data_IF_403342081514
#
_entry.id   IF_403342081514
#
_cell.length_a   1.000
_cell.length_b   1.000
_cell.length_c   1.000
_cell.angle_alpha   90.00
_cell.angle_beta   90.00
_cell.angle_gamma   90.00
#
_symmetry.space_group_name_H-M   'P 1'
#
loop_
_entity.id
_entity.type
_entity.pdbx_description
1 polymer ?
#
# COMPACT_ATOMS: atom_id res chain seq x y z
N UNK A 1 35.28 -1.81 5.65
CA UNK A 1 34.35 -1.29 6.24
C UNK A 1 32.86 -1.77 4.98
N UNK A 2 32.09 -2.51 5.71
CA UNK A 2 31.21 -3.52 5.56
C UNK A 2 29.71 -2.82 5.74
N UNK A 3 29.25 -2.36 4.67
CA UNK A 3 27.81 -1.60 4.05
C UNK A 3 26.89 -3.33 4.81
N UNK A 4 26.72 -2.45 5.93
CA UNK A 4 25.08 -3.18 6.30
C UNK A 4 23.91 -2.85 5.70
N UNK A 5 23.98 -3.74 4.94
CA UNK A 5 22.25 -3.70 4.20
C UNK A 5 21.28 -4.04 5.51
N UNK A 6 20.34 -3.30 5.83
CA UNK A 6 19.80 -2.98 6.75
C UNK A 6 18.30 -3.65 5.93
N UNK A 7 17.79 -4.91 5.99
CA UNK A 7 17.41 -5.80 5.30
C UNK A 7 15.77 -5.87 6.53
N UNK A 8 15.51 -4.93 6.79
CA UNK A 8 14.08 -4.72 7.75
C UNK A 8 12.96 -4.17 6.91
N UNK A 9 12.30 -5.33 5.93
CA UNK A 9 11.14 -5.00 5.56
C UNK A 9 10.19 -5.11 6.14
N UNK A 10 10.33 -3.33 6.49
CA UNK A 10 9.21 -2.87 7.23
C UNK A 10 8.11 -2.10 6.52
N UNK A 11 7.03 -2.86 6.66
CA UNK A 11 5.54 -2.78 6.18
C UNK A 11 5.10 -1.17 5.93
N UNK A 12 6.12 -0.03 7.21
CA UNK A 12 5.19 1.22 7.16
C UNK A 12 6.32 2.53 6.62
N UNK A 13 7.66 1.66 6.29
CA UNK A 13 8.64 2.81 5.96
C UNK A 13 8.25 3.68 4.62
N UNK A 14 7.35 3.52 4.14
CA UNK A 14 7.26 4.17 2.74
C UNK A 14 6.28 5.61 3.01
N UNK A 15 5.94 6.36 3.91
CA UNK A 15 5.48 7.39 3.72
C UNK A 15 6.54 8.40 3.92
N UNK A 16 7.44 7.75 4.12
CA UNK A 16 9.14 8.58 4.29
C UNK A 16 9.04 9.65 2.86
N UNK A 17 9.03 8.51 1.37
CA UNK A 17 9.45 9.14 0.41
C UNK A 17 7.62 10.21 -0.21
N UNK A 18 7.18 10.20 0.80
CA UNK A 18 6.09 11.40 0.13
C UNK A 18 6.27 12.93 -0.44
N UNK A 19 5.99 13.34 -1.54
CA UNK A 19 6.23 14.54 -2.13
C UNK A 19 5.53 15.67 -1.64
N UNK A 20 5.21 15.73 0.04
CA UNK A 20 4.27 16.29 0.63
C UNK A 20 4.37 17.80 0.42
N UNK A 21 5.78 18.32 0.09
CA UNK A 21 6.00 20.21 -0.49
C UNK A 21 5.01 19.94 -1.48
N UNK A 22 4.54 18.78 -2.79
CA UNK A 22 4.66 19.16 -3.96
C UNK A 22 3.30 18.44 -4.12
N UNK A 23 2.43 18.78 -4.82
CA UNK A 23 1.46 18.57 -5.58
C UNK A 23 1.31 17.80 -6.80
N UNK A 24 1.36 16.47 -6.69
CA UNK A 24 1.29 16.00 -8.19
C UNK A 24 -0.13 15.72 -9.16
N UNK A 25 0.28 15.78 -10.28
CA UNK A 25 -0.79 15.79 -11.12
C UNK A 25 -1.84 14.45 -10.60
N UNK A 26 -3.29 14.21 -10.67
CA UNK A 26 -3.65 13.35 -10.27
C UNK A 26 -4.14 12.34 -11.12
N UNK A 27 -3.98 10.84 -11.04
CA UNK A 27 -3.70 10.12 -11.61
C UNK A 27 -5.25 9.66 -12.28
N UNK A 28 -5.16 9.43 -13.08
CA UNK A 28 -5.97 9.55 -14.31
C UNK A 28 -5.99 7.90 -15.32
N UNK A 29 -7.12 7.64 -15.55
CA UNK A 29 -7.08 6.45 -16.88
C UNK A 29 -7.32 5.01 -16.45
N UNK A 30 -7.03 4.55 -14.96
CA UNK A 30 -7.06 3.42 -14.51
C UNK A 30 -8.88 3.32 -13.93
N UNK A 31 -9.72 4.23 -14.16
CA UNK A 31 -11.15 4.12 -14.06
C UNK A 31 -11.52 3.85 -15.07
N UNK A 32 -11.47 3.81 -16.39
CA UNK A 32 -12.13 3.83 -17.56
C UNK A 32 -11.43 2.17 -17.92
N UNK A 33 -10.56 2.03 -17.15
CA UNK A 33 -10.30 -0.08 -17.50
C UNK A 33 -11.17 -1.01 -17.79
N UNK A 34 -11.30 -2.00 -18.05
CA UNK A 34 -12.29 -3.23 -18.30
C UNK A 34 -11.99 -3.84 -16.48
N UNK A 35 -13.13 -4.21 -15.92
CA UNK A 35 -13.38 -5.50 -14.66
C UNK A 35 -12.91 -6.58 -15.30
N UNK A 36 -11.70 -7.45 -14.80
CA UNK A 36 -10.97 -8.44 -15.49
C UNK A 36 -10.81 -9.55 -13.72
N UNK A 37 -10.03 -10.39 -14.36
CA UNK A 37 -9.84 -11.35 -13.31
C UNK A 37 -8.09 -10.73 -12.36
N UNK A 38 -8.02 -11.23 -11.08
CA UNK A 38 -6.76 -10.93 -10.60
C UNK A 38 -5.91 -11.14 -11.08
N UNK A 39 -5.60 -12.52 -12.10
CA UNK A 39 -4.56 -13.08 -12.99
C UNK A 39 -4.83 -12.14 -14.38
N UNK A 40 -5.36 -11.54 -14.48
CA UNK A 40 -5.64 -10.89 -16.00
C UNK A 40 -4.50 -9.39 -15.04
N UNK A 41 -5.18 -8.97 -14.51
CA UNK A 41 -5.06 -7.43 -13.55
C UNK A 41 -2.88 -7.35 -13.32
N UNK A 42 -2.95 -8.71 -13.16
CA UNK A 42 -1.28 -8.66 -12.57
C UNK A 42 -0.53 -9.07 -14.08
N UNK A 43 -1.10 -9.21 -14.90
CA UNK A 43 0.16 -9.83 -15.72
C UNK A 43 0.75 -8.39 -16.86
N UNK A 44 0.54 -7.22 -16.86
CA UNK A 44 1.04 -6.14 -17.19
C UNK A 44 2.25 -5.85 -16.22
N UNK A 45 2.10 -6.01 -15.40
CA UNK A 45 3.18 -5.98 -13.61
C UNK A 45 4.22 -7.02 -13.06
N UNK A 46 3.50 -8.31 -14.36
CA UNK A 46 4.22 -9.98 -13.30
C UNK A 46 5.82 -9.86 -13.72
N UNK A 47 6.15 -8.75 -14.53
CA UNK A 47 7.56 -8.91 -14.58
C UNK A 47 8.79 -8.42 -13.43
N UNK A 48 8.16 -7.69 -13.18
CA UNK A 48 8.64 -6.83 -11.76
C UNK A 48 8.55 -7.82 -10.39
N UNK A 49 7.95 -8.63 -10.65
CA UNK A 49 8.39 -9.66 -9.03
C UNK A 49 8.47 -11.31 -9.96
N UNK A 50 9.34 -11.72 -8.34
CA UNK A 50 9.93 -13.35 -8.55
C UNK A 50 8.20 -13.96 -8.01
N UNK A 51 7.68 -14.90 -9.12
CA UNK A 51 6.86 -15.81 -8.44
C UNK A 51 5.24 -14.85 -8.16
N UNK A 52 5.00 -14.29 -8.77
CA UNK A 52 3.56 -13.45 -8.41
C UNK A 52 2.57 -14.14 -8.94
N UNK A 53 2.67 -15.45 -9.63
CA UNK A 53 1.70 -16.09 -10.14
C UNK A 53 1.15 -16.97 -8.91
N UNK A 54 2.30 -17.35 -7.66
CA UNK A 54 2.00 -18.25 -6.75
C UNK A 54 1.36 -17.53 -6.13
N UNK A 55 1.52 -16.14 -5.59
CA UNK A 55 0.99 -15.30 -4.80
C UNK A 55 -0.54 -15.11 -5.36
N UNK A 56 -0.91 -14.84 -6.31
CA UNK A 56 -2.00 -14.84 -7.04
C UNK A 56 -2.71 -16.00 -6.30
N UNK A 57 -2.31 -17.10 -6.62
CA UNK A 57 -3.03 -18.53 -6.48
C UNK A 57 -3.55 -18.55 -4.99
N UNK A 58 -2.39 -18.27 -4.43
CA UNK A 58 -2.36 -17.95 -2.71
C UNK A 58 -3.63 -16.89 -2.23
N UNK A 59 -3.57 -15.64 -2.68
CA UNK A 59 -4.51 -14.83 -2.71
C UNK A 59 -5.98 -15.03 -3.36
N UNK A 60 -6.30 -15.28 -4.43
CA UNK A 60 -7.43 -16.05 -4.59
C UNK A 60 -7.79 -17.03 -4.23
N UNK A 61 -6.94 -18.65 -3.54
CA UNK A 61 -7.73 -19.38 -2.44
C UNK A 61 -8.22 -19.50 -1.24
N UNK A 62 -7.50 -17.96 -0.45
CA UNK A 62 -7.83 -17.36 0.99
C UNK A 62 -9.15 -16.63 0.49
N UNK A 63 -9.18 -16.43 -0.25
CA UNK A 63 -10.47 -15.62 -0.92
C UNK A 63 -12.06 -16.18 -1.40
N UNK A 64 -12.17 -17.62 -1.22
CA UNK A 64 -13.22 -18.64 -2.00
C UNK A 64 -14.85 -17.90 -1.61
N UNK A 65 -14.31 -17.50 0.23
CA UNK A 65 -15.76 -16.63 0.07
C UNK A 65 -15.66 -15.49 0.54
N UNK A 66 -15.87 -14.28 -0.56
CA UNK A 66 -15.57 -13.04 0.27
C UNK A 66 -17.05 -12.80 1.12
N UNK A 67 -16.93 -11.72 1.90
CA UNK A 67 -17.95 -10.87 2.50
C UNK A 67 -18.15 -9.29 1.19
N UNK A 68 -19.02 -8.74 2.12
CA UNK A 68 -19.56 -7.89 1.86
C UNK A 68 -19.58 -7.20 0.26
N UNK A 69 -20.49 -8.31 -0.52
CA UNK A 69 -20.22 -8.19 -1.84
C UNK A 69 -19.18 -8.27 -3.42
N UNK A 70 -18.46 -8.66 -2.57
CA UNK A 70 -16.99 -8.52 -3.43
C UNK A 70 -16.76 -9.73 -4.11
N UNK A 71 -16.28 -9.64 -5.11
CA UNK A 71 -16.32 -11.22 -6.05
C UNK A 71 -14.42 -11.58 -5.44
N UNK A 72 -14.70 -12.80 -5.98
CA UNK A 72 -13.69 -13.61 -5.25
C UNK A 72 -12.04 -12.87 -5.52
N UNK A 73 -12.25 -12.41 -6.89
CA UNK A 73 -10.33 -11.34 -7.73
C UNK A 73 -10.70 -9.90 -6.59
N UNK A 74 -11.43 -9.18 -6.43
CA UNK A 74 -11.55 -8.11 -6.09
C UNK A 74 -11.20 -8.35 -4.23
N UNK A 75 -11.70 -9.33 -3.52
CA UNK A 75 -11.26 -9.80 -2.29
C UNK A 75 -9.29 -10.36 -2.36
N UNK A 76 -9.26 -10.99 -3.38
CA UNK A 76 -7.81 -11.11 -4.05
C UNK A 76 -7.04 -10.38 -3.89
N UNK A 77 -7.46 -9.03 -4.92
CA UNK A 77 -6.52 -8.06 -4.75
C UNK A 77 -5.95 -7.53 -3.68
N UNK A 78 -7.33 -7.08 -2.55
CA UNK A 78 -6.95 -6.73 -1.48
C UNK A 78 -5.70 -7.72 -0.44
N UNK A 79 -6.45 -8.75 -0.79
CA UNK A 79 -5.37 -10.30 0.01
C UNK A 79 -4.06 -9.65 -0.32
N UNK A 80 -3.78 -9.83 -2.13
CA UNK A 80 -2.47 -10.07 -2.86
C UNK A 80 -1.52 -8.68 -1.95
N UNK A 81 -2.11 -7.00 -2.05
CA UNK A 81 -1.86 -5.81 -1.83
C UNK A 81 -1.14 -6.09 -0.24
N UNK A 82 -1.25 -6.90 0.72
CA UNK A 82 -1.17 -7.30 1.91
C UNK A 82 0.10 -8.17 2.08
N UNK A 83 -0.08 -9.23 1.29
CA UNK A 83 0.62 -10.56 1.37
C UNK A 83 2.38 -9.71 1.59
N UNK A 84 3.18 -10.53 1.80
CA UNK A 84 4.64 -9.92 2.37
C UNK A 84 5.31 -11.60 1.11
N UNK A 85 6.17 -11.09 0.03
CA UNK A 85 6.84 -11.16 -0.78
C UNK A 85 8.20 -11.98 -0.75
N UNK A 86 8.21 -13.41 -0.61
CA UNK A 86 10.06 -13.34 -0.36
C UNK A 86 10.33 -14.88 -1.16
N UNK A 87 11.75 -14.57 -1.93
CA UNK A 87 12.51 -13.32 -2.01
C UNK A 87 12.12 -11.76 -2.64
N UNK A 88 11.87 -10.59 -2.32
CA UNK A 88 11.90 -9.80 -3.34
C UNK A 88 10.95 -9.04 -2.87
N UNK A 89 11.18 -7.78 -3.47
CA UNK A 89 9.40 -6.57 -2.54
C UNK A 89 8.29 -7.37 -3.00
N UNK A 90 7.44 -6.66 -2.25
CA UNK A 90 6.23 -7.38 -1.84
C UNK A 90 5.29 -6.45 -2.99
N UNK A 91 3.98 -6.54 -3.38
CA UNK A 91 3.30 -5.77 -4.57
C UNK A 91 3.08 -4.69 -3.99
N UNK A 92 2.56 -4.52 -2.39
CA UNK A 92 2.43 -2.92 -2.33
C UNK A 92 3.55 -1.71 -1.99
N UNK A 93 4.72 -2.89 -2.18
CA UNK A 93 6.23 -1.62 -1.66
C UNK A 93 6.13 -0.93 -3.41
N UNK A 94 6.32 -1.85 -4.31
CA UNK A 94 6.30 -1.40 -5.80
C UNK A 94 4.96 -0.45 -5.85
N UNK A 95 4.36 -0.64 -5.57
CA UNK A 95 2.45 -0.16 -5.79
C UNK A 95 3.05 1.39 -5.63
N UNK A 96 3.21 1.63 -3.82
CA UNK A 96 3.10 2.48 -3.19
C UNK A 96 4.24 3.24 -3.79
N UNK A 97 5.64 2.75 -4.07
CA UNK A 97 6.91 3.76 -4.61
C UNK A 97 6.06 4.35 -6.18
N UNK A 98 5.64 3.67 -6.86
CA UNK A 98 5.30 3.99 -8.81
C UNK A 98 4.02 5.27 -8.00
N UNK A 99 3.26 4.92 -7.23
CA UNK A 99 2.14 5.96 -6.35
C UNK A 99 2.78 6.88 -6.26
N UNK A 100 3.98 7.36 -5.38
CA UNK A 100 4.41 8.98 -5.15
C UNK A 100 5.76 9.36 -6.29
N UNK A 101 5.43 8.32 -7.24
CA UNK A 101 6.50 8.87 -8.78
C UNK A 101 5.64 10.05 -9.44
N UNK A 102 6.17 11.33 -9.59
CA UNK A 102 5.88 12.23 -10.21
C UNK A 102 5.63 12.05 -11.79
N UNK A 103 6.12 11.00 -12.68
CA UNK A 103 6.53 10.59 -13.99
C UNK A 103 5.12 9.60 -13.48
N UNK A 104 3.93 9.75 -13.74
CA UNK A 104 2.26 9.31 -14.08
C UNK A 104 2.17 7.87 -15.14
N UNK A 105 3.27 8.00 -16.23
CA UNK A 105 3.48 7.00 -17.01
C UNK A 105 3.91 5.47 -16.75
N UNK A 106 4.61 5.90 -15.47
CA UNK A 106 5.72 4.54 -14.46
C UNK A 106 4.33 3.58 -14.21
N UNK A 107 2.86 4.03 -14.02
CA UNK A 107 1.67 3.60 -13.07
C UNK A 107 0.77 2.83 -14.12
N UNK A 108 0.72 3.16 -15.73
CA UNK A 108 0.07 2.84 -16.76
C UNK A 108 0.16 1.25 -16.85
N UNK A 109 0.97 0.42 -16.52
CA UNK A 109 0.93 -0.94 -16.51
C UNK A 109 0.07 -1.36 -15.20
N UNK A 110 0.11 -0.71 -14.11
CA UNK A 110 -0.93 -0.96 -12.86
C UNK A 110 -2.32 -0.99 -13.23
N UNK A 111 -2.69 0.01 -14.42
CA UNK A 111 -4.10 0.39 -14.67
C UNK A 111 -4.89 -0.55 -14.29
N UNK A 112 -5.09 -1.58 -14.61
CA UNK A 112 -5.64 -3.42 -14.41
C UNK A 112 -6.06 -3.34 -12.85
N UNK A 113 -4.90 -3.55 -12.71
CA UNK A 113 -4.30 -4.29 -10.88
C UNK A 113 -5.19 -2.59 -10.10
N UNK A 114 -5.42 -1.36 -10.47
CA UNK A 114 -5.18 -0.37 -9.79
C UNK A 114 -7.23 -0.52 -9.66
N UNK A 115 -7.55 -0.63 -11.33
CA UNK A 115 -9.34 -0.67 -11.28
C UNK A 115 -9.35 -1.82 -10.29
N UNK A 116 -9.30 -2.83 -10.36
CA UNK A 116 -9.68 -4.23 -9.97
C UNK A 116 -9.68 -3.69 -8.14
N UNK A 117 -8.75 -3.37 -7.70
CA UNK A 117 -8.41 -2.89 -6.24
C UNK A 117 -8.95 -1.85 -5.74
N UNK A 118 -9.36 -0.60 -6.37
CA UNK A 118 -10.09 0.38 -6.10
C UNK A 118 -11.70 0.25 -5.89
N UNK A 119 -11.75 -0.46 -7.14
CA UNK A 119 -13.26 -0.87 -7.22
C UNK A 119 -13.56 -1.80 -5.66
N UNK A 120 -12.65 -2.75 -5.43
CA UNK A 120 -12.98 -3.56 -4.01
C UNK A 120 -13.02 -2.79 -3.00
N UNK A 121 -12.34 -1.94 -2.77
CA UNK A 121 -12.00 -1.04 -1.95
C UNK A 121 -13.63 -0.11 -1.59
N UNK A 122 -14.07 0.42 -2.79
CA UNK A 122 -15.35 1.24 -2.81
C UNK A 122 -16.15 0.55 -2.36
N UNK A 123 -16.14 -0.97 -2.21
CA UNK A 123 -17.48 -1.79 -1.97
C UNK A 123 -17.30 -2.28 -0.20
N UNK A 124 -15.99 -1.66 0.33
CA UNK A 124 -16.08 -2.03 1.64
C UNK A 124 -16.90 -1.29 2.67
N UNK A 125 -17.38 -1.54 3.52
CA UNK A 125 -18.09 -0.22 4.43
C UNK A 125 -17.16 0.76 5.02
N UNK A 126 -17.33 1.84 5.16
CA UNK A 126 -16.05 2.76 5.11
C UNK A 126 -16.47 3.40 7.07
N UNK A 127 -15.65 3.68 7.32
CA UNK A 127 -15.57 3.82 9.03
C UNK A 127 -15.06 5.05 9.58
N UNK A 128 -15.27 5.84 9.92
CA UNK A 128 -14.80 7.11 10.83
C UNK A 128 -14.50 6.90 11.84
N UNK A 129 -13.28 6.56 12.26
CA UNK A 129 -12.69 6.07 14.00
C UNK A 129 -11.16 6.93 13.55
N UNK A 130 -10.29 6.64 14.62
CA UNK A 130 -9.00 7.18 14.81
C UNK A 130 -7.96 5.55 14.44
N UNK A 131 -7.00 6.19 13.57
CA UNK A 131 -6.59 5.06 13.09
C UNK A 131 -4.78 5.20 13.46
N UNK A 132 -3.91 4.55 13.15
CA UNK A 132 -2.78 4.69 13.56
C UNK A 132 -1.86 4.57 12.73
N UNK A 133 -0.96 5.29 11.99
CA UNK A 133 0.32 4.80 11.21
C UNK A 133 1.47 5.12 11.98
N UNK A 134 2.41 3.84 12.18
CA UNK A 134 3.66 4.02 12.62
C UNK A 134 4.90 3.88 11.08
N UNK A 135 6.11 4.89 11.70
CA UNK A 135 6.90 4.89 10.86
C UNK A 135 8.61 4.09 11.37
N UNK A 136 8.97 3.09 10.98
CA UNK A 136 10.36 3.22 11.95
C UNK A 136 11.94 3.65 11.02
N UNK A 137 12.82 4.67 12.43
CA UNK A 137 13.76 4.86 11.41
C UNK A 137 13.91 6.36 11.07
N UNK A 138 13.14 7.01 11.09
CA UNK A 138 12.62 8.09 11.10
C UNK A 138 12.08 9.52 11.36
N UNK A 139 11.88 10.65 12.45
CA UNK A 139 11.72 11.43 12.55
C UNK A 139 10.75 12.56 11.13
N UNK A 140 9.76 12.41 11.14
CA UNK A 140 9.02 13.30 9.73
C UNK A 140 8.24 14.90 10.57
N UNK A 141 8.45 14.99 12.00
CA UNK A 141 7.87 15.62 12.65
C UNK A 141 7.78 17.28 11.44
N UNK A 142 8.90 17.26 11.45
CA UNK A 142 9.56 18.27 10.33
C UNK A 142 8.78 19.04 9.22
N UNK A 143 8.06 17.93 8.46
CA UNK A 143 7.36 17.68 7.09
C UNK A 143 6.05 18.09 7.33
N UNK A 144 5.62 17.98 8.35
CA UNK A 144 4.28 18.51 8.83
C UNK A 144 3.40 19.31 9.81
N UNK A 145 4.78 20.60 9.63
CA UNK A 145 4.56 21.69 10.62
C UNK A 145 3.72 23.04 10.14
N UNK A 146 2.92 22.58 8.44
CA UNK A 146 2.45 23.26 8.35
C UNK A 146 1.21 23.03 8.09
N UNK A 147 0.18 23.87 9.27
CA UNK A 147 -1.36 23.83 9.04
C UNK A 147 -1.86 23.71 7.41
N UNK A 148 -1.50 22.78 6.48
CA UNK A 148 -1.73 23.11 5.28
C UNK A 148 -2.50 21.34 4.88
N UNK A 149 -2.89 21.37 3.87
CA UNK A 149 -3.35 20.30 3.03
C UNK A 149 -1.85 19.77 2.43
N UNK A 150 -2.14 18.35 2.96
CA UNK A 150 -1.26 17.70 1.72
C UNK A 150 -1.43 16.01 1.69
N UNK A 151 -1.45 15.78 0.15
CA UNK A 151 -1.58 14.39 -0.09
C UNK A 151 -0.85 13.40 0.03
N UNK A 152 -1.02 12.16 0.46
CA UNK A 152 0.03 10.65 0.73
C UNK A 152 -0.89 10.07 -0.47
N UNK A 153 0.28 10.07 -1.22
CA UNK A 153 -0.23 9.65 -2.72
C UNK A 153 0.04 7.66 -2.66
N UNK A 154 0.66 7.73 -2.03
CA UNK A 154 0.32 6.40 -1.47
C UNK A 154 -0.70 5.52 -0.88
N UNK A 155 -1.04 4.15 -1.20
CA UNK A 155 -2.52 3.58 -0.45
C UNK A 155 -1.62 3.44 1.20
N UNK A 156 -2.70 3.92 2.63
CA UNK A 156 -2.20 4.29 3.70
C UNK A 156 -2.78 2.88 4.48
N UNK A 157 -2.34 2.11 4.37
CA UNK A 157 -1.97 0.99 5.31
C UNK A 157 -1.90 1.46 6.94
N UNK A 158 -3.08 1.42 7.53
CA UNK A 158 -3.26 1.87 9.12
C UNK A 158 -4.06 0.68 10.29
N UNK A 159 -3.64 0.77 11.56
CA UNK A 159 -4.35 -0.41 12.51
C UNK A 159 -4.96 0.70 13.36
N UNK A 160 -5.97 -0.20 13.95
CA UNK A 160 -7.14 0.47 14.73
C UNK A 160 -6.12 0.39 16.38
N UNK A 161 -5.40 -0.56 16.56
CA UNK A 161 -4.81 -1.01 17.60
C UNK A 161 -3.11 -0.29 17.75
N UNK A 162 -3.00 0.38 18.60
CA UNK A 162 -1.44 0.66 18.86
C UNK A 162 -0.49 -0.58 19.24
N UNK A 163 -0.85 -1.40 20.02
CA UNK A 163 0.30 -2.45 20.47
C UNK A 163 0.78 -3.32 19.05
N UNK A 164 0.04 -3.63 18.01
CA UNK A 164 0.96 -4.19 16.90
C UNK A 164 2.35 -2.99 16.77
N UNK A 165 1.50 -1.91 16.37
CA UNK A 165 3.07 -1.13 16.10
C UNK A 165 4.52 -1.35 17.25
N UNK A 166 4.01 -2.31 18.42
CA UNK A 166 5.03 -1.92 19.24
C UNK A 166 6.03 -2.92 18.56
N UNK A 167 5.66 -4.18 17.97
CA UNK A 167 6.70 -5.09 17.68
C UNK A 167 8.01 -4.73 16.51
N UNK A 168 9.09 -5.07 16.44
CA UNK A 168 10.31 -5.35 15.89
C UNK A 168 10.00 -5.03 14.89
N UNK A 169 9.06 -5.89 14.01
CA UNK A 169 8.75 -5.68 12.48
C UNK A 169 7.69 -4.48 11.88
N UNK A 170 7.59 -3.89 12.80
CA UNK A 170 6.74 -2.81 12.82
C UNK A 170 7.30 -1.27 13.64
N UNK A 171 6.93 -0.36 14.39
CA UNK A 171 7.88 0.75 14.78
C UNK A 171 8.77 0.09 15.57
N UNK A 172 8.80 -1.06 16.59
CA UNK A 172 9.69 -1.55 17.69
C UNK A 172 9.68 -0.48 18.72
N UNK A 173 10.02 -0.73 19.65
CA UNK A 173 10.49 0.16 20.61
C UNK A 173 11.30 1.02 21.36
N UNK A 174 12.60 0.95 20.49
CA UNK A 174 13.89 2.08 20.34
C UNK A 174 14.11 2.24 18.87
N UNK A 175 15.01 3.60 19.06
CA UNK A 175 15.26 4.46 18.00
C UNK A 175 14.48 5.51 18.02
N UNK A 176 14.79 6.38 16.53
CA UNK A 176 14.29 7.36 15.83
C UNK A 176 12.55 7.00 15.39
N UNK A 177 11.62 7.54 15.30
CA UNK A 177 10.53 6.62 14.85
C UNK A 177 9.46 7.82 14.78
N UNK A 178 8.11 8.07 13.85
CA UNK A 178 7.14 8.81 14.08
C UNK A 178 5.91 7.67 13.89
N UNK A 179 5.05 8.30 14.67
CA UNK A 179 3.03 7.95 14.63
C UNK A 179 2.38 8.88 14.33
N UNK A 180 1.72 8.44 13.71
CA UNK A 180 0.38 9.26 12.88
C UNK A 180 -1.05 8.70 13.62
N UNK A 181 -1.72 9.79 14.50
CA UNK A 181 -2.98 9.64 14.96
C UNK A 181 -3.74 10.04 13.54
N UNK A 182 -4.46 9.70 13.23
CA UNK A 182 -5.17 10.13 11.91
C UNK A 182 -6.72 9.51 12.18
N UNK A 183 -7.22 10.95 12.48
CA UNK A 183 -8.99 10.84 12.22
C UNK A 183 -9.71 10.73 10.75
N UNK A 184 -9.82 9.35 10.32
CA UNK A 184 -10.47 8.77 9.07
C UNK A 184 -11.98 9.76 9.45
N UNK A 185 -12.55 10.09 8.18
CA UNK A 185 -13.85 10.65 7.76
C UNK A 185 -14.17 10.20 6.44
N UNK A 186 -15.32 9.68 6.40
CA UNK A 186 -16.07 9.13 4.93
C UNK A 186 -16.23 10.53 3.59
#
# INVERSE_FOLDING_TARGET
MAYAIDSTNSRYTDVRDEPVEKLLTPISGHQDQPSVSLKEAVQPIAHLFNGLKDYVLVAKHNCKNPAEGLSQDESGAIHLYTMEFDPGPSLYEILNKRLRAENRENLKPWFLFLKLFLSALEKLPSATQTVYRGIKGVDQSDKYINSEKFVWWGVSSCTLNIEPLQSEKFLGKFGQRTLFSIDSKN
#
